data_IF_895357807827
#
_entry.id   IF_895357807827
#
_cell.length_a   1.000
_cell.length_b   1.000
_cell.length_c   1.000
_cell.angle_alpha   90.00
_cell.angle_beta   90.00
_cell.angle_gamma   90.00
#
_symmetry.space_group_name_H-M   'P 1'
#
loop_
_entity.id
_entity.type
_entity.pdbx_description
1 polymer ?
#
# COMPACT_ATOMS: atom_id res chain seq x y z
N UNK A 1 -51.69 -13.69 98.31
CA UNK A 1 -52.02 -12.97 96.85
C UNK A 1 -50.45 -12.22 96.81
N UNK A 2 -49.52 -12.02 96.42
CA UNK A 2 -48.45 -11.37 95.52
C UNK A 2 -48.07 -11.23 94.65
N UNK A 3 -48.69 -9.80 93.75
CA UNK A 3 -48.14 -9.77 92.25
C UNK A 3 -46.91 -9.01 92.59
N UNK A 4 -45.69 -9.44 91.95
CA UNK A 4 -44.47 -9.11 91.65
C UNK A 4 -44.14 -7.87 90.06
N UNK A 5 -44.05 -7.28 89.89
CA UNK A 5 -43.86 -6.38 88.56
C UNK A 5 -42.15 -6.51 88.65
N UNK A 6 -41.94 -6.60 87.91
CA UNK A 6 -40.46 -7.05 87.07
C UNK A 6 -40.42 -5.39 86.57
N UNK A 7 -39.54 -4.40 86.92
CA UNK A 7 -38.87 -3.34 86.31
C UNK A 7 -38.10 -3.33 85.04
N UNK A 8 -38.00 -2.13 84.01
CA UNK A 8 -36.92 -2.55 82.87
C UNK A 8 -35.94 -1.82 83.19
N UNK A 9 -34.58 -2.07 83.41
CA UNK A 9 -33.78 -1.19 83.91
C UNK A 9 -33.39 -0.82 82.03
N UNK A 10 -32.85 0.41 81.93
CA UNK A 10 -32.18 0.89 81.00
C UNK A 10 -30.75 1.13 81.28
N UNK A 11 -29.84 1.43 80.74
CA UNK A 11 -28.19 1.27 80.72
C UNK A 11 -28.04 2.49 79.90
N UNK A 12 -27.85 3.39 80.47
CA UNK A 12 -27.05 4.60 79.69
C UNK A 12 -25.90 4.25 79.10
N UNK A 13 -25.52 3.93 78.13
CA UNK A 13 -24.21 4.66 77.39
C UNK A 13 -23.41 5.43 77.62
N UNK A 14 -22.21 5.62 77.69
CA UNK A 14 -20.84 6.68 78.07
C UNK A 14 -20.59 7.29 76.87
N UNK A 15 -20.89 8.52 76.89
CA UNK A 15 -20.82 9.00 74.76
C UNK A 15 -18.85 8.69 73.95
N UNK A 16 -18.21 8.69 75.05
CA UNK A 16 -17.05 7.79 74.83
C UNK A 16 -16.99 6.67 73.70
N UNK A 17 -17.88 5.21 74.53
CA UNK A 17 -18.05 4.11 74.41
C UNK A 17 -18.85 4.40 72.79
N UNK A 18 -19.54 5.67 72.41
CA UNK A 18 -20.81 5.46 71.50
C UNK A 18 -19.90 5.90 70.21
N UNK A 19 -19.08 6.81 70.50
CA UNK A 19 -18.16 7.48 69.63
C UNK A 19 -17.00 6.54 68.88
N UNK A 20 -16.38 6.01 69.90
CA UNK A 20 -15.15 4.44 69.66
C UNK A 20 -16.18 3.55 68.83
N UNK A 21 -17.01 3.10 69.34
CA UNK A 21 -18.33 2.47 68.55
C UNK A 21 -18.12 2.52 66.82
N UNK A 22 -19.06 4.23 66.90
CA UNK A 22 -18.94 4.77 65.29
C UNK A 22 -17.46 4.85 64.95
N UNK A 23 -15.95 5.00 65.27
CA UNK A 23 -15.04 4.89 64.87
C UNK A 23 -14.78 3.79 63.98
N UNK A 24 -15.11 3.10 64.93
CA UNK A 24 -14.44 1.36 64.36
C UNK A 24 -15.65 0.60 63.47
N UNK A 25 -17.01 1.37 63.85
CA UNK A 25 -17.84 0.39 62.61
C UNK A 25 -17.62 1.46 61.30
N UNK A 26 -17.11 2.83 61.04
CA UNK A 26 -16.43 3.88 59.86
C UNK A 26 -15.45 2.81 59.33
N UNK A 27 -14.06 1.97 60.00
CA UNK A 27 -13.19 1.66 59.55
C UNK A 27 -13.26 0.57 59.03
N UNK A 28 -14.18 -0.40 59.81
CA UNK A 28 -14.77 -1.61 59.00
C UNK A 28 -15.88 -1.66 57.84
N UNK A 29 -16.49 -1.02 57.53
CA UNK A 29 -17.40 -0.31 56.75
C UNK A 29 -16.14 0.16 55.36
N UNK A 30 -15.48 1.10 55.92
CA UNK A 30 -14.32 1.33 55.01
C UNK A 30 -13.54 0.51 54.26
N UNK A 31 -12.72 -0.09 55.25
CA UNK A 31 -12.16 -1.26 54.20
C UNK A 31 -13.05 -2.36 53.55
N UNK A 32 -14.43 -3.11 54.40
CA UNK A 32 -15.22 -3.95 53.47
C UNK A 32 -15.39 -3.53 52.56
N UNK A 33 -15.91 -1.87 51.92
CA UNK A 33 -15.84 -1.44 50.88
C UNK A 33 -15.02 -1.14 50.10
N UNK A 34 -14.30 -0.75 50.24
CA UNK A 34 -12.82 -1.35 49.56
C UNK A 34 -12.80 -2.65 49.05
N UNK A 35 -12.48 -4.04 49.95
CA UNK A 35 -11.91 -4.81 49.62
C UNK A 35 -13.33 -5.45 48.55
N UNK A 36 -14.23 -5.17 48.55
CA UNK A 36 -15.86 -5.61 47.53
C UNK A 36 -15.67 -5.11 46.39
N UNK A 37 -15.48 -3.28 46.35
CA UNK A 37 -15.84 -2.75 45.03
C UNK A 37 -14.49 -1.60 44.46
N UNK A 38 -13.89 -1.62 45.93
CA UNK A 38 -12.06 -1.04 45.24
C UNK A 38 -11.71 -1.39 44.14
N UNK A 39 -10.64 -0.99 43.22
CA UNK A 39 -9.86 -1.42 41.96
C UNK A 39 -9.34 -3.10 42.22
N UNK A 40 -8.90 -3.51 43.34
CA UNK A 40 -8.32 -5.21 44.02
C UNK A 40 -9.28 -5.35 44.61
N UNK A 41 -10.83 -4.98 44.41
CA UNK A 41 -11.65 -5.70 45.06
C UNK A 41 -12.44 -6.82 44.47
N UNK A 42 -12.95 -7.53 44.85
CA UNK A 42 -13.28 -8.93 44.84
C UNK A 42 -14.23 -8.88 43.42
N UNK A 43 -15.14 -7.83 43.63
CA UNK A 43 -16.50 -7.93 42.34
C UNK A 43 -15.54 -7.07 41.09
N UNK A 44 -14.64 -6.53 41.09
CA UNK A 44 -13.87 -6.27 40.05
C UNK A 44 -13.21 -7.11 39.32
N UNK A 45 -12.52 -7.93 40.26
CA UNK A 45 -11.56 -8.87 39.84
C UNK A 45 -12.30 -10.18 39.10
N UNK A 46 -13.68 -10.52 39.91
CA UNK A 46 -14.66 -11.22 39.30
C UNK A 46 -15.20 -10.73 38.16
N UNK A 47 -15.33 -9.35 37.83
CA UNK A 47 -15.56 -9.08 36.87
C UNK A 47 -14.67 -9.30 35.43
N UNK A 48 -13.36 -9.12 36.23
CA UNK A 48 -12.41 -8.70 34.93
C UNK A 48 -11.98 -9.74 33.81
N UNK A 49 -12.10 -10.92 34.97
CA UNK A 49 -12.08 -12.75 35.07
C UNK A 49 -13.36 -13.00 33.88
N UNK A 50 -14.73 -12.30 34.19
CA UNK A 50 -15.27 -12.98 33.40
C UNK A 50 -15.45 -12.18 32.11
N UNK A 51 -14.61 -11.23 32.24
CA UNK A 51 -14.38 -10.55 30.71
C UNK A 51 -13.34 -11.50 30.25
N UNK A 52 -12.49 -11.37 30.58
CA UNK A 52 -11.08 -12.27 30.15
C UNK A 52 -11.41 -13.87 29.71
N UNK A 53 -12.85 -14.51 30.32
CA UNK A 53 -13.24 -15.62 29.90
C UNK A 53 -14.29 -15.58 28.80
N UNK A 54 -14.96 -14.86 28.29
CA UNK A 54 -15.81 -14.38 26.99
C UNK A 54 -14.67 -14.09 26.27
N UNK A 55 -13.83 -13.09 26.84
CA UNK A 55 -12.90 -12.91 25.29
C UNK A 55 -11.98 -13.85 24.39
N UNK A 56 -11.54 -15.28 25.50
CA UNK A 56 -11.25 -16.16 25.06
C UNK A 56 -11.88 -17.27 24.28
N UNK A 57 -13.51 -16.84 24.91
CA UNK A 57 -14.42 -17.90 23.80
C UNK A 57 -14.85 -17.15 22.46
N UNK A 58 -14.71 -15.69 22.60
CA UNK A 58 -15.11 -15.26 21.27
C UNK A 58 -14.14 -15.31 20.75
N UNK A 59 -12.76 -15.47 21.09
CA UNK A 59 -11.34 -15.55 20.12
C UNK A 59 -11.19 -16.76 19.74
N UNK A 60 -11.36 -18.04 20.02
CA UNK A 60 -12.29 -19.25 19.89
C UNK A 60 -12.65 -19.73 19.09
N UNK A 61 -14.27 -18.90 18.45
CA UNK A 61 -15.32 -19.11 17.74
C UNK A 61 -14.66 -18.23 16.56
N UNK A 62 -13.83 -17.18 16.49
CA UNK A 62 -13.57 -16.33 15.39
C UNK A 62 -12.79 -17.28 14.88
N UNK A 63 -11.68 -17.45 15.43
CA UNK A 63 -10.32 -18.81 14.63
C UNK A 63 -10.65 -19.90 14.04
N UNK A 64 -11.23 -20.37 15.09
CA UNK A 64 -11.93 -21.82 14.29
C UNK A 64 -13.05 -21.33 12.67
N UNK A 65 -14.44 -20.50 13.15
CA UNK A 65 -14.57 -19.92 11.52
C UNK A 65 -13.75 -19.10 11.00
N UNK A 66 -12.41 -18.68 10.89
CA UNK A 66 -11.50 -18.11 10.25
C UNK A 66 -10.81 -19.64 9.46
N UNK A 67 -9.97 -20.62 10.26
CA UNK A 67 -9.68 -21.67 9.58
C UNK A 67 -10.99 -22.46 8.64
N UNK A 68 -12.00 -22.45 9.01
CA UNK A 68 -12.81 -23.18 8.57
C UNK A 68 -13.22 -22.29 6.98
N UNK A 69 -13.31 -21.18 6.76
CA UNK A 69 -13.19 -20.17 6.06
C UNK A 69 -11.85 -20.53 5.37
N UNK A 70 -11.16 -20.65 5.84
CA UNK A 70 -9.70 -21.04 4.67
C UNK A 70 -9.61 -22.23 3.87
N UNK A 71 -9.89 -23.44 5.27
CA UNK A 71 -10.19 -24.26 4.44
C UNK A 71 -11.01 -24.66 3.12
N UNK A 72 -12.41 -24.10 3.29
CA UNK A 72 -13.14 -24.16 2.19
C UNK A 72 -12.98 -23.56 1.02
N UNK A 73 -11.63 -22.44 1.02
CA UNK A 73 -11.09 -21.34 -0.25
C UNK A 73 -10.13 -23.09 -1.26
N UNK A 74 -9.87 -23.60 -0.06
CA UNK A 74 -8.89 -24.85 -1.03
C UNK A 74 -9.83 -26.27 -1.64
N UNK A 75 -10.99 -26.00 -0.80
CA UNK A 75 -11.64 -27.24 -1.14
C UNK A 75 -13.54 -27.38 -2.02
N UNK A 76 -13.77 -28.24 -3.02
CA UNK A 76 -15.00 -27.82 -3.60
C UNK A 76 -16.17 -28.13 -2.94
N UNK A 77 -16.85 -27.33 -2.33
CA UNK A 77 -18.21 -27.29 -1.60
C UNK A 77 -18.62 -26.77 -0.50
N UNK A 78 -17.63 -25.26 -0.29
CA UNK A 78 -18.10 -24.35 0.82
C UNK A 78 -19.18 -24.23 1.55
N UNK A 79 -19.63 -24.20 2.70
CA UNK A 79 -21.09 -24.11 3.67
C UNK A 79 -20.57 -23.18 4.78
N UNK A 80 -19.51 -22.65 4.96
CA UNK A 80 -19.04 -21.66 5.73
C UNK A 80 -19.77 -20.46 5.94
N UNK A 81 -19.94 -20.57 7.63
CA UNK A 81 -20.89 -19.50 7.94
C UNK A 81 -20.02 -18.07 7.46
N UNK A 82 -20.70 -17.14 7.01
CA UNK A 82 -20.71 -15.74 6.98
C UNK A 82 -19.78 -14.80 8.12
N UNK A 83 -19.71 -13.81 7.92
CA UNK A 83 -19.35 -12.67 9.16
C UNK A 83 -20.36 -12.99 9.85
N UNK A 84 -21.44 -12.52 9.47
CA UNK A 84 -22.83 -12.09 9.81
C UNK A 84 -23.31 -12.99 10.56
N UNK A 85 -23.28 -14.05 10.13
CA UNK A 85 -23.83 -15.67 10.58
C UNK A 85 -23.31 -15.83 12.08
N UNK A 86 -21.99 -15.55 11.73
CA UNK A 86 -20.60 -15.89 13.20
C UNK A 86 -21.17 -14.54 14.24
N UNK A 87 -21.55 -13.41 13.62
CA UNK A 87 -22.27 -12.09 15.04
C UNK A 87 -23.11 -12.50 15.39
N UNK A 88 -24.33 -13.40 14.53
CA UNK A 88 -25.43 -13.63 14.85
C UNK A 88 -25.47 -14.83 16.19
N UNK A 89 -24.82 -15.16 15.80
CA UNK A 89 -24.40 -16.69 16.81
C UNK A 89 -23.72 -16.15 18.09
N UNK A 90 -22.63 -15.47 18.14
CA UNK A 90 -21.67 -15.14 19.12
C UNK A 90 -23.27 -13.68 19.81
N UNK A 91 -24.10 -12.97 19.05
CA UNK A 91 -24.86 -12.39 20.18
C UNK A 91 -25.84 -13.10 20.81
N UNK A 92 -26.42 -14.19 20.01
CA UNK A 92 -27.54 -15.27 20.31
C UNK A 92 -26.51 -16.12 21.94
N UNK A 93 -25.67 -16.30 21.76
CA UNK A 93 -24.53 -16.93 22.34
C UNK A 93 -24.49 -15.72 23.86
N UNK A 94 -24.71 -14.46 23.81
CA UNK A 94 -24.52 -13.04 24.44
C UNK A 94 -23.12 -13.21 24.41
N UNK A 95 -21.83 -13.82 23.72
CA UNK A 95 -20.39 -13.68 23.72
C UNK A 95 -20.65 -12.34 23.02
N UNK A 96 -21.31 -11.75 22.48
CA UNK A 96 -21.04 -10.11 22.09
C UNK A 96 -22.42 -9.58 22.24
N UNK A 97 -22.19 -8.16 22.34
CA UNK A 97 -23.41 -7.64 22.39
C UNK A 97 -23.72 -6.39 20.90
N UNK A 98 -25.12 -6.19 20.97
CA UNK A 98 -25.38 -5.26 19.61
C UNK A 98 -24.42 -3.89 19.35
N UNK A 99 -23.52 -3.22 20.44
CA UNK A 99 -22.77 -2.39 20.04
C UNK A 99 -21.25 -2.66 19.85
N UNK A 100 -21.30 -4.21 20.16
CA UNK A 100 -19.56 -4.55 19.74
C UNK A 100 -19.89 -4.67 18.88
N UNK A 101 -21.19 -5.74 18.04
CA UNK A 101 -21.75 -5.97 17.30
C UNK A 101 -21.04 -5.04 15.84
N UNK A 102 -22.01 -4.17 16.09
CA UNK A 102 -21.49 -2.52 15.18
C UNK A 102 -20.48 -2.40 15.15
N UNK A 103 -19.68 -2.70 16.48
CA UNK A 103 -18.01 -2.10 16.22
C UNK A 103 -17.07 -3.06 15.08
N UNK A 104 -17.55 -4.15 15.52
CA UNK A 104 -17.01 -5.23 14.67
C UNK A 104 -17.38 -4.70 13.11
N UNK A 105 -18.66 -4.34 12.50
CA UNK A 105 -18.68 -4.04 11.63
C UNK A 105 -18.34 -3.14 10.97
N UNK A 106 -18.12 -2.19 11.59
CA UNK A 106 -17.31 -0.82 11.87
C UNK A 106 -15.79 -0.88 11.27
N UNK A 107 -15.10 -1.44 12.03
CA UNK A 107 -13.97 -1.60 12.49
C UNK A 107 -13.00 -2.83 12.29
N UNK A 108 -13.94 -4.12 12.32
CA UNK A 108 -13.56 -5.28 11.85
C UNK A 108 -12.82 -6.17 12.92
N UNK A 109 -12.80 -5.43 14.24
CA UNK A 109 -11.97 -5.77 15.20
C UNK A 109 -12.60 -5.30 16.98
N UNK A 110 -12.57 -5.82 17.97
CA UNK A 110 -13.40 -5.49 19.19
C UNK A 110 -12.18 -6.12 20.30
N UNK A 111 -12.51 -5.44 21.19
CA UNK A 111 -11.53 -5.52 22.71
C UNK A 111 -12.49 -6.27 23.57
N UNK A 112 -12.46 -7.10 24.42
CA UNK A 112 -12.73 -8.14 24.92
C UNK A 112 -11.57 -8.51 26.26
N UNK A 113 -11.87 -8.19 27.20
CA UNK A 113 -11.14 -8.10 28.79
C UNK A 113 -9.50 -7.90 27.81
N UNK A 114 -8.26 -8.26 28.29
CA UNK A 114 -7.16 -7.75 27.71
C UNK A 114 -6.96 -8.16 25.99
N UNK A 115 -8.20 -9.17 25.60
CA UNK A 115 -7.53 -9.40 24.15
C UNK A 115 -8.66 -8.65 23.23
N UNK A 116 -7.80 -8.15 22.05
CA UNK A 116 -7.90 -7.73 21.28
C UNK A 116 -7.92 -8.91 19.70
N UNK A 117 -9.59 -9.35 19.38
CA UNK A 117 -10.04 -10.41 18.63
C UNK A 117 -10.15 -9.88 16.99
N UNK A 118 -9.42 -9.73 15.97
CA UNK A 118 -9.96 -9.88 14.69
C UNK A 118 -10.71 -10.50 13.93
N UNK A 119 -12.08 -9.94 13.36
CA UNK A 119 -12.51 -10.57 12.49
C UNK A 119 -12.25 -10.25 11.39
N UNK A 120 -12.19 -9.54 10.73
CA UNK A 120 -11.45 -8.93 9.43
C UNK A 120 -9.92 -9.07 9.11
N UNK A 121 -9.85 -10.28 8.18
CA UNK A 121 -8.25 -10.08 7.81
C UNK A 121 -7.78 -8.66 7.38
N UNK A 122 -6.37 -8.58 7.24
CA UNK A 122 -5.38 -7.01 7.26
C UNK A 122 -5.10 -7.15 5.82
N UNK A 123 -5.17 -6.66 4.64
CA UNK A 123 -4.33 -6.37 3.55
C UNK A 123 -3.16 -6.48 3.96
N UNK A 124 -1.91 -7.24 3.20
CA UNK A 124 -0.71 -6.94 2.89
C UNK A 124 0.33 -6.73 1.75
N UNK A 125 1.04 -5.97 2.22
CA UNK A 125 2.05 -6.11 1.03
C UNK A 125 2.43 -7.51 0.46
N UNK A 126 2.37 -7.37 -1.06
CA UNK A 126 2.00 -8.80 -1.97
C UNK A 126 0.99 -9.52 -2.03
N UNK A 127 -0.01 -9.04 -1.19
CA UNK A 127 -1.17 -9.81 -1.48
C UNK A 127 -2.16 -9.93 -2.79
N UNK A 128 -2.28 -10.74 -3.29
CA UNK A 128 -3.28 -11.01 -4.32
C UNK A 128 -4.62 -9.98 -4.37
N UNK A 129 -5.01 -9.05 -5.50
CA UNK A 129 -6.60 -8.76 -6.09
C UNK A 129 -6.80 -8.63 -6.91
N UNK A 130 -8.18 -9.50 -6.94
CA UNK A 130 -8.75 -9.76 -8.05
C UNK A 130 -9.36 -8.49 -8.35
N UNK A 131 -8.64 -7.33 -9.03
CA UNK A 131 -9.25 -6.22 -9.97
C UNK A 131 -9.02 -6.42 -11.22
N UNK A 132 -10.19 -6.15 -11.54
CA UNK A 132 -10.28 -6.07 -13.27
C UNK A 132 -10.97 -4.57 -14.23
N UNK A 133 -9.96 -4.58 -15.03
CA UNK A 133 -10.19 -2.86 -15.47
C UNK A 133 -10.81 -3.62 -16.68
N UNK A 134 -11.56 -2.15 -17.25
CA UNK A 134 -12.77 -2.45 -18.63
C UNK A 134 -11.65 -2.46 -19.80
N UNK A 135 -12.21 -3.84 -21.07
CA UNK A 135 -11.56 -3.82 -21.77
C UNK A 135 -11.87 -2.29 -22.52
N UNK A 136 -10.60 -1.75 -23.34
CA UNK A 136 -10.34 -0.76 -23.87
C UNK A 136 -9.14 -0.53 -24.89
N UNK A 137 -8.97 0.45 -25.59
CA UNK A 137 -8.21 0.50 -26.23
C UNK A 137 -7.36 1.97 -26.34
N UNK A 138 -5.71 2.24 -26.70
CA UNK A 138 -5.30 3.22 -26.69
C UNK A 138 -4.18 3.12 -27.63
N UNK A 139 -3.81 4.40 -28.50
CA UNK A 139 -3.12 4.86 -29.57
C UNK A 139 -1.67 6.03 -29.10
N UNK A 140 -0.77 5.19 -29.61
CA UNK A 140 0.37 6.18 -29.25
C UNK A 140 0.71 6.49 -30.85
N UNK A 141 0.40 8.06 -31.02
CA UNK A 141 0.68 8.56 -31.89
C UNK A 141 2.50 8.65 -32.28
N UNK A 142 3.03 8.34 -34.08
CA UNK A 142 4.29 8.79 -34.32
C UNK A 142 4.85 9.97 -33.59
N UNK A 143 3.81 10.73 -33.75
CA UNK A 143 4.62 12.58 -33.61
C UNK A 143 4.63 12.91 -32.68
N UNK A 144 4.35 11.99 -31.16
CA UNK A 144 4.49 12.39 -29.94
C UNK A 144 5.68 10.70 -29.39
N UNK A 145 5.62 9.64 -29.78
CA UNK A 145 6.90 8.66 -29.41
C UNK A 145 7.83 8.67 -30.15
N UNK A 146 7.95 9.59 -31.14
CA UNK A 146 9.66 9.72 -32.22
C UNK A 146 9.89 8.38 -32.61
N UNK A 147 8.81 7.35 -32.39
CA UNK A 147 8.98 6.01 -33.40
C UNK A 147 8.12 6.34 -34.93
N UNK A 148 8.70 5.15 -35.04
CA UNK A 148 8.16 5.61 -36.89
C UNK A 148 6.37 5.18 -37.16
N UNK A 149 6.04 4.78 -36.39
CA UNK A 149 4.48 4.43 -37.00
C UNK A 149 3.64 4.82 -35.89
N UNK A 150 2.41 4.52 -35.87
CA UNK A 150 1.64 4.79 -34.56
C UNK A 150 1.58 2.98 -33.69
N UNK A 151 0.89 3.04 -32.85
CA UNK A 151 1.43 1.96 -31.60
C UNK A 151 -0.10 1.75 -31.21
N UNK A 152 -0.79 0.69 -31.42
CA UNK A 152 -2.09 0.38 -30.62
C UNK A 152 -1.99 -0.80 -29.84
N UNK A 153 -2.64 -0.66 -28.43
CA UNK A 153 -2.93 -1.14 -27.51
C UNK A 153 -4.05 -1.87 -27.41
N UNK A 154 -4.23 -2.72 -26.49
CA UNK A 154 -5.59 -2.77 -26.03
C UNK A 154 -5.40 -3.62 -24.38
N UNK A 155 -6.42 -3.36 -23.56
CA UNK A 155 -6.36 -3.55 -22.54
C UNK A 155 -5.99 -5.27 -21.86
N UNK A 156 -5.02 -5.30 -21.44
CA UNK A 156 -4.37 -7.31 -21.07
C UNK A 156 -5.00 -7.41 -19.78
N UNK A 157 -5.71 -8.85 -19.81
CA UNK A 157 -5.42 -9.33 -18.41
C UNK A 157 -4.43 -9.58 -17.37
N UNK A 158 -4.58 -8.78 -16.76
CA UNK A 158 -2.85 -8.63 -15.77
C UNK A 158 -3.41 -8.95 -14.14
N UNK A 159 -2.89 -10.26 -13.68
CA UNK A 159 -3.05 -10.08 -12.04
C UNK A 159 -2.69 -8.85 -11.51
N UNK A 160 -2.76 -8.62 -10.13
CA UNK A 160 -3.03 -7.44 -9.36
C UNK A 160 -2.04 -8.19 -7.96
N UNK A 161 -1.42 -7.38 -7.37
CA UNK A 161 -0.36 -7.64 -6.16
C UNK A 161 -0.60 -6.05 -5.13
N UNK A 162 -0.93 -5.95 -3.83
CA UNK A 162 -0.53 -4.85 -3.37
C UNK A 162 0.95 -4.29 -2.80
N UNK A 163 1.14 -3.19 -3.67
CA UNK A 163 2.36 -2.60 -3.52
C UNK A 163 2.66 -1.87 -2.37
N UNK A 164 1.50 -0.77 -1.98
CA UNK A 164 1.59 0.22 -0.89
C UNK A 164 0.22 0.14 -0.30
N UNK A 165 -0.09 0.21 0.83
CA UNK A 165 -1.03 0.83 1.65
C UNK A 165 -0.89 2.24 2.24
N UNK A 166 -1.40 3.17 1.95
CA UNK A 166 -1.33 4.65 2.20
C UNK A 166 -2.13 4.90 3.52
N UNK A 167 -1.30 5.95 4.12
CA UNK A 167 -2.17 6.88 5.09
C UNK A 167 -3.46 6.91 4.88
N UNK A 168 -3.57 8.04 4.01
CA UNK A 168 -4.55 8.39 3.51
C UNK A 168 -5.91 7.55 3.29
N UNK A 169 -5.56 6.32 3.59
CA UNK A 169 -6.57 4.78 3.19
C UNK A 169 -6.59 4.53 1.58
N UNK A 170 -6.01 4.84 0.89
CA UNK A 170 -5.69 4.76 -0.47
C UNK A 170 -4.66 3.22 -0.22
N UNK A 171 -4.77 2.60 -1.18
CA UNK A 171 -4.07 0.88 -1.44
C UNK A 171 -3.51 1.48 -3.17
N UNK A 172 -2.20 1.03 -3.18
CA UNK A 172 -1.51 1.21 -4.58
C UNK A 172 -1.31 -0.36 -5.48
N UNK A 173 -2.44 -1.15 -6.12
CA UNK A 173 -1.99 -1.96 -7.03
C UNK A 173 -0.63 -2.06 -7.95
N UNK A 174 -0.15 -3.39 -7.96
CA UNK A 174 0.85 -3.09 -9.37
C UNK A 174 0.73 -4.52 -9.80
N UNK A 175 0.36 -4.38 -11.21
CA UNK A 175 0.31 -5.80 -11.93
C UNK A 175 1.45 -6.75 -11.64
N UNK A 176 1.22 -7.88 -11.70
CA UNK A 176 1.60 -8.88 -10.90
C UNK A 176 3.08 -9.18 -12.17
N UNK A 177 2.83 -8.97 -13.44
CA UNK A 177 3.82 -8.92 -14.47
C UNK A 177 4.12 -7.73 -15.18
N UNK A 178 5.13 -7.41 -15.99
CA UNK A 178 4.95 -6.15 -17.12
C UNK A 178 3.87 -7.06 -17.97
N UNK A 179 3.31 -6.16 -19.12
CA UNK A 179 2.56 -6.20 -20.18
C UNK A 179 3.21 -7.07 -21.15
N UNK A 180 2.70 -7.98 -22.11
CA UNK A 180 2.88 -8.87 -22.90
C UNK A 180 3.74 -7.46 -23.99
N UNK A 181 2.80 -6.16 -24.23
CA UNK A 181 3.22 -5.13 -25.66
C UNK A 181 3.87 -4.52 -25.12
N UNK A 182 5.10 -4.41 -26.08
CA UNK A 182 5.84 -2.95 -25.59
C UNK A 182 5.70 -1.71 -26.63
N UNK A 183 6.12 -0.90 -25.48
CA UNK A 183 6.15 0.54 -26.14
C UNK A 183 7.49 1.18 -26.41
N UNK A 184 7.51 1.57 -27.94
CA UNK A 184 8.98 2.26 -28.42
C UNK A 184 8.54 3.48 -28.32
N UNK A 185 10.16 3.94 -28.17
CA UNK A 185 9.88 5.47 -27.87
C UNK A 185 11.54 5.47 -28.89
N UNK A 186 11.35 6.64 -29.45
CA UNK A 186 12.92 7.35 -30.00
C UNK A 186 13.27 8.61 -29.98
N UNK A 187 14.67 8.98 -29.95
CA UNK A 187 15.08 10.51 -29.84
C UNK A 187 14.31 11.63 -29.04
N UNK A 188 14.74 12.64 -29.29
CA UNK A 188 14.35 13.66 -28.35
C UNK A 188 13.02 14.11 -28.11
N UNK A 189 12.05 13.45 -29.24
CA UNK A 189 10.59 13.25 -29.40
C UNK A 189 10.18 11.89 -28.12
N UNK A 190 10.87 11.04 -28.22
CA UNK A 190 10.58 10.07 -27.00
C UNK A 190 10.77 10.40 -26.23
N UNK A 191 11.73 11.00 -25.56
CA UNK A 191 12.41 11.20 -24.36
C UNK A 191 11.43 12.52 -23.45
N UNK A 192 10.77 13.39 -24.78
CA UNK A 192 9.81 14.94 -23.92
C UNK A 192 8.46 13.76 -23.34
N UNK A 193 8.17 13.32 -24.24
CA UNK A 193 6.83 12.28 -24.30
C UNK A 193 6.79 11.21 -23.50
N UNK A 194 7.48 10.49 -23.12
CA UNK A 194 7.88 9.20 -22.85
C UNK A 194 6.86 9.01 -21.18
N UNK A 195 7.08 10.18 -20.40
CA UNK A 195 6.46 9.94 -19.14
C UNK A 195 4.81 9.99 -19.39
N UNK A 196 4.47 10.91 -20.28
CA UNK A 196 3.01 11.34 -20.31
C UNK A 196 2.50 10.34 -21.08
N UNK A 197 2.75 9.81 -21.80
CA UNK A 197 2.12 8.44 -22.96
C UNK A 197 2.18 7.40 -22.01
N UNK A 198 3.47 6.77 -21.16
CA UNK A 198 3.25 5.58 -20.11
C UNK A 198 2.26 6.08 -19.07
N UNK A 199 1.91 6.85 -18.44
CA UNK A 199 1.08 7.32 -18.05
C UNK A 199 -0.61 7.52 -17.99
N UNK A 200 -0.52 8.31 -19.64
CA UNK A 200 -1.75 8.07 -20.00
C UNK A 200 -2.60 6.96 -20.87
N UNK A 201 -1.62 5.99 -21.09
CA UNK A 201 -1.87 5.01 -21.33
C UNK A 201 -2.27 3.93 -20.47
N UNK A 202 -1.49 3.86 -19.27
CA UNK A 202 -1.86 3.38 -18.26
C UNK A 202 -3.67 3.77 -17.66
N UNK A 203 -3.56 4.98 -16.97
CA UNK A 203 -5.12 5.25 -17.12
C UNK A 203 -5.95 5.21 -18.05
N UNK A 204 -5.51 5.00 -19.42
CA UNK A 204 -7.02 4.99 -20.01
C UNK A 204 -6.93 3.11 -20.05
N UNK A 205 -6.44 2.40 -20.07
CA UNK A 205 -6.22 1.19 -20.22
C UNK A 205 -6.86 0.45 -18.60
N UNK A 206 -6.04 0.66 -17.71
CA UNK A 206 -6.18 0.01 -16.26
C UNK A 206 -6.75 0.90 -15.34
N UNK A 207 -7.91 2.12 -15.51
CA UNK A 207 -8.47 2.72 -14.80
C UNK A 207 -9.71 1.74 -14.76
N UNK A 208 -10.66 1.94 -13.39
CA UNK A 208 -12.04 1.88 -13.81
C UNK A 208 -12.59 2.92 -13.00
N UNK A 209 -13.84 3.68 -13.12
CA UNK A 209 -14.17 4.47 -12.88
C UNK A 209 -15.90 4.01 -11.84
N UNK A 210 -15.97 3.27 -12.56
CA UNK A 210 -16.94 2.43 -11.83
C UNK A 210 -16.78 2.19 -10.30
N UNK A 211 -15.61 1.55 -10.15
CA UNK A 211 -14.54 1.00 -9.14
C UNK A 211 -13.46 2.16 -8.30
N UNK A 212 -14.24 3.32 -8.90
CA UNK A 212 -13.28 4.61 -8.40
C UNK A 212 -12.00 4.63 -8.44
N UNK A 213 -11.32 3.88 -9.41
CA UNK A 213 -10.20 3.28 -9.42
C UNK A 213 -9.07 4.40 -10.58
N UNK A 214 -8.04 4.81 -10.19
CA UNK A 214 -7.12 5.73 -11.26
C UNK A 214 -5.62 5.02 -11.19
N UNK A 215 -5.08 4.96 -12.59
CA UNK A 215 -3.95 3.82 -12.62
C UNK A 215 -2.87 5.08 -13.06
N UNK A 216 -1.71 4.72 -13.23
CA UNK A 216 -0.52 5.25 -14.02
C UNK A 216 0.36 3.99 -14.45
N UNK A 217 1.85 4.38 -15.08
CA UNK A 217 2.85 3.65 -15.24
C UNK A 217 3.59 3.55 -13.79
N UNK A 218 4.44 2.68 -13.61
CA UNK A 218 5.46 2.22 -12.54
C UNK A 218 6.62 3.40 -12.63
N UNK A 219 6.95 4.07 -11.77
CA UNK A 219 7.89 5.21 -11.59
C UNK A 219 8.91 4.89 -10.83
N UNK A 220 9.76 5.94 -10.93
CA UNK A 220 11.39 5.77 -10.40
C UNK A 220 11.36 5.80 -8.49
N UNK A 221 10.43 6.70 -8.33
CA UNK A 221 10.06 7.49 -6.83
C UNK A 221 9.48 5.95 -6.16
N UNK A 222 8.42 5.57 -6.88
CA UNK A 222 7.93 3.78 -6.40
C UNK A 222 9.29 2.47 -5.94
N UNK A 223 10.39 2.59 -6.47
CA UNK A 223 11.45 2.33 -6.15
C UNK A 223 12.02 2.84 -5.26
N UNK A 224 12.65 4.10 -5.34
CA UNK A 224 13.54 4.89 -4.39
C UNK A 224 12.65 4.84 -2.59
N UNK A 225 11.64 5.39 -3.03
CA UNK A 225 10.73 5.26 -1.92
C UNK A 225 10.48 3.85 -0.91
N UNK A 226 10.94 3.04 -1.15
CA UNK A 226 11.17 1.39 -1.20
C UNK A 226 13.01 1.16 -0.12
N UNK A 227 13.67 1.97 -0.67
CA UNK A 227 14.97 1.47 -0.42
C UNK A 227 15.41 2.42 0.99
N UNK A 228 16.33 1.40 1.07
CA UNK A 228 16.99 1.56 2.91
C UNK A 228 17.80 2.57 3.00
N UNK A 229 18.85 3.31 1.66
CA UNK A 229 19.15 4.11 2.35
C UNK A 229 18.90 5.11 0.56
N UNK A 230 18.97 6.04 0.42
CA UNK A 230 19.25 6.90 -1.09
C UNK A 230 20.78 6.73 -1.44
N UNK A 231 21.90 6.77 -0.67
CA UNK A 231 23.12 6.40 -0.76
C UNK A 231 23.13 5.15 -2.17
N UNK A 232 21.77 4.54 -1.91
CA UNK A 232 22.14 3.17 -2.95
C UNK A 232 22.06 3.85 -4.48
N UNK A 233 21.02 4.91 -5.11
CA UNK A 233 21.26 5.84 -6.17
C UNK A 233 21.87 7.27 -6.01
N UNK A 234 22.39 7.99 -4.80
CA UNK A 234 23.00 8.95 -5.06
C UNK A 234 24.82 8.76 -4.86
N UNK A 235 24.67 7.47 -3.83
CA UNK A 235 26.43 7.10 -4.58
C UNK A 235 26.68 6.27 -5.51
N UNK A 236 25.95 6.56 -6.72
CA UNK A 236 26.00 5.90 -7.98
C UNK A 236 27.36 6.89 -8.92
N UNK A 237 28.53 6.23 -8.96
CA UNK A 237 29.28 6.48 -9.86
C UNK A 237 29.66 5.39 -11.11
N UNK A 238 29.31 5.98 -12.31
CA UNK A 238 29.76 5.48 -13.62
C UNK A 238 31.26 4.84 -13.79
N UNK A 239 31.01 3.86 -14.75
CA UNK A 239 32.04 3.17 -15.25
C UNK A 239 33.65 4.52 -15.46
N UNK A 240 33.09 5.44 -16.30
CA UNK A 240 33.58 6.77 -16.51
C UNK A 240 34.18 7.12 -15.49
N UNK A 241 34.15 7.36 -13.97
CA UNK A 241 34.30 8.11 -12.93
C UNK A 241 32.92 9.04 -12.47
N UNK A 242 32.03 9.26 -13.24
CA UNK A 242 31.12 10.61 -12.81
C UNK A 242 30.22 10.32 -12.20
N UNK A 243 30.00 10.81 -11.08
CA UNK A 243 29.55 10.73 -9.57
C UNK A 243 27.89 11.58 -10.08
N UNK A 244 26.32 10.55 -9.43
CA UNK A 244 25.39 11.14 -9.42
C UNK A 244 25.22 12.72 -8.82
N UNK A 245 24.51 13.30 -9.64
CA UNK A 245 24.90 14.60 -9.59
C UNK A 245 25.73 15.41 -10.15
N UNK A 246 26.52 15.15 -10.71
CA UNK A 246 27.93 15.93 -11.13
C UNK A 246 27.39 16.88 -12.28
N UNK A 247 27.67 17.82 -12.73
CA UNK A 247 27.65 18.79 -13.99
C UNK A 247 28.66 18.96 -14.67
N UNK A 248 27.87 19.03 -15.94
CA UNK A 248 28.92 19.47 -16.79
C UNK A 248 28.17 20.43 -17.66
N UNK A 249 29.15 21.49 -18.41
CA UNK A 249 28.11 22.38 -19.09
C UNK A 249 28.71 22.20 -21.17
N UNK A 250 27.67 22.04 -21.91
CA UNK A 250 27.80 22.03 -23.09
C UNK A 250 27.65 23.17 -24.11
N UNK A 251 28.94 23.60 -25.10
CA UNK A 251 29.01 24.56 -25.90
C UNK A 251 28.78 23.82 -27.24
N UNK A 252 29.53 22.86 -26.94
CA UNK A 252 29.54 21.97 -28.38
C UNK A 252 28.55 21.52 -29.16
N UNK A 253 28.14 20.20 -28.17
CA UNK A 253 27.28 19.02 -28.57
C UNK A 253 26.13 20.05 -28.05
N UNK A 254 25.00 21.31 -29.09
CA UNK A 254 24.36 21.90 -28.15
C UNK A 254 22.53 21.14 -28.71
N UNK A 255 22.14 20.16 -28.83
CA UNK A 255 20.62 19.32 -29.42
C UNK A 255 20.25 18.87 -28.05
N UNK A 256 19.33 19.47 -27.40
CA UNK A 256 18.88 19.11 -25.68
C UNK A 256 17.60 19.05 -26.49
N UNK A 257 16.89 18.29 -25.56
CA UNK A 257 15.54 17.34 -25.33
C UNK A 257 14.62 19.25 -24.94
N UNK A 258 13.35 19.46 -25.84
CA UNK A 258 12.96 20.78 -24.85
C UNK A 258 12.37 20.48 -23.92
N UNK A 259 11.65 19.25 -23.54
CA UNK A 259 11.10 19.06 -22.08
C UNK A 259 12.61 18.90 -21.26
N UNK A 260 13.37 18.67 -21.03
CA UNK A 260 14.18 18.72 -20.32
C UNK A 260 15.12 20.16 -19.60
N UNK A 261 14.32 20.95 -20.58
CA UNK A 261 14.69 22.48 -20.13
C UNK A 261 13.46 22.69 -18.94
N UNK A 262 12.51 22.28 -18.73
CA UNK A 262 11.36 22.20 -18.11
C UNK A 262 11.48 21.67 -16.65
N UNK A 263 12.50 20.83 -16.64
CA UNK A 263 12.88 20.13 -15.16
C UNK A 263 14.55 20.30 -14.68
N UNK A 264 15.32 20.38 -15.63
CA UNK A 264 16.90 20.95 -15.00
C UNK A 264 16.97 19.20 -15.18
N UNK A 265 16.63 18.31 -15.37
CA UNK A 265 16.78 17.19 -14.90
C UNK A 265 16.78 16.18 -13.62
N UNK A 266 16.88 17.31 -12.31
CA UNK A 266 17.52 16.91 -11.14
C UNK A 266 15.53 16.71 -9.97
N UNK A 267 14.80 18.03 -10.39
CA UNK A 267 13.75 17.77 -10.04
C UNK A 267 12.66 17.38 -10.57
N UNK A 268 11.77 16.32 -10.22
CA UNK A 268 10.28 15.99 -10.96
C UNK A 268 10.83 14.76 -12.12
N UNK A 269 11.29 13.86 -12.28
CA UNK A 269 11.81 12.49 -13.29
C UNK A 269 10.74 12.23 -13.85
N UNK A 270 9.62 12.00 -12.59
CA UNK A 270 8.26 11.62 -13.19
C UNK A 270 6.83 11.98 -13.25
N UNK A 271 7.11 13.65 -13.55
CA UNK A 271 5.93 14.59 -13.56
C UNK A 271 5.37 14.61 -15.01
N UNK A 272 4.54 14.24 -14.78
CA UNK A 272 3.50 14.53 -16.43
C UNK A 272 3.69 15.59 -16.85
N UNK A 273 3.67 16.20 -18.03
CA UNK A 273 3.88 17.52 -19.07
C UNK A 273 3.06 17.34 -19.94
N UNK A 274 3.05 18.38 -20.14
CA UNK A 274 2.32 18.53 -21.99
C UNK A 274 2.73 18.16 -22.84
N UNK A 275 2.24 17.25 -23.92
CA UNK A 275 2.64 16.73 -25.04
C UNK A 275 3.40 18.01 -25.61
N UNK A 276 5.15 17.85 -26.07
CA UNK A 276 5.48 18.58 -26.64
C UNK A 276 5.64 17.55 -28.58
N UNK A 277 5.16 18.23 -29.50
CA UNK A 277 4.97 17.64 -30.65
C UNK A 277 6.82 18.02 -31.70
N UNK A 278 6.92 16.83 -32.74
CA UNK A 278 8.02 16.52 -33.18
C UNK A 278 8.39 17.91 -34.24
N UNK A 279 7.89 18.79 -33.97
CA UNK A 279 8.52 19.89 -34.88
C UNK A 279 9.26 21.09 -33.82
N UNK A 280 9.11 20.73 -32.41
CA UNK A 280 9.18 21.65 -30.95
C UNK A 280 10.19 20.47 -30.11
N UNK A 281 10.55 19.61 -30.50
CA UNK A 281 11.38 18.79 -30.07
C UNK A 281 12.79 18.80 -29.45
N UNK A 282 13.37 19.58 -29.58
CA UNK A 282 14.63 20.25 -30.04
C UNK A 282 14.18 21.93 -28.79
N UNK A 283 15.28 21.90 -27.72
CA UNK A 283 15.32 23.42 -27.19
C UNK A 283 15.95 24.57 -28.15
N UNK A 284 15.82 25.95 -28.44
CA UNK A 284 17.16 26.31 -29.14
C UNK A 284 17.66 27.50 -28.02
N UNK A 285 18.68 26.54 -27.22
CA UNK A 285 19.47 27.33 -26.52
C UNK A 285 20.94 27.13 -27.50
N UNK A 286 21.67 27.75 -27.21
CA UNK A 286 23.55 27.74 -27.40
C UNK A 286 24.06 27.16 -26.73
N UNK A 287 24.16 27.05 -25.51
CA UNK A 287 24.68 26.08 -24.12
C UNK A 287 23.71 26.04 -23.04
N UNK A 288 24.49 24.83 -22.22
CA UNK A 288 23.45 24.08 -21.15
C UNK A 288 24.33 23.41 -20.54
N UNK A 289 24.31 24.05 -19.03
CA UNK A 289 24.33 22.57 -17.70
C UNK A 289 23.49 21.83 -17.62
N UNK A 290 24.04 20.09 -17.64
CA UNK A 290 23.20 19.32 -17.31
C UNK A 290 23.55 18.48 -16.12
N UNK A 291 23.03 17.85 -15.67
CA UNK A 291 23.19 17.26 -14.63
C UNK A 291 23.08 15.73 -14.48
N UNK A 292 23.80 14.91 -13.89
CA UNK A 292 23.43 13.48 -13.99
C UNK A 292 22.76 12.88 -13.01
N UNK A 293 21.64 12.85 -13.86
CA UNK A 293 20.59 12.20 -12.82
C UNK A 293 20.55 10.18 -12.90
N UNK A 294 21.01 9.37 -13.93
CA UNK A 294 21.12 8.67 -14.27
C UNK A 294 22.31 8.01 -12.43
N UNK A 295 21.39 6.57 -12.69
CA UNK A 295 22.33 5.48 -12.13
C UNK A 295 21.77 4.58 -12.29
N UNK A 296 22.53 3.60 -12.08
CA UNK A 296 22.55 2.14 -12.98
C UNK A 296 22.91 0.97 -11.93
N UNK A 297 22.09 0.22 -10.97
CA UNK A 297 22.40 -0.86 -10.10
C UNK A 297 22.30 -2.10 -11.11
N UNK A 298 22.87 -3.13 -10.82
CA UNK A 298 22.36 -4.58 -11.11
C UNK A 298 21.64 -5.18 -10.21
N UNK A 299 20.80 -6.49 -10.44
CA UNK A 299 20.02 -7.35 -9.92
C UNK A 299 21.11 -7.43 -8.62
N UNK A 300 21.88 -7.85 -8.22
CA UNK A 300 22.10 -8.39 -7.20
C UNK A 300 22.53 -6.75 -5.81
N UNK A 301 22.80 -5.80 -6.64
CA UNK A 301 22.64 -4.76 -5.27
C UNK A 301 21.26 -4.49 -4.97
N UNK A 302 20.23 -4.57 -6.22
CA UNK A 302 18.72 -4.09 -5.97
C UNK A 302 18.27 -5.06 -4.90
N UNK A 303 18.40 -6.22 -5.35
CA UNK A 303 18.21 -7.28 -4.44
C UNK A 303 18.14 -7.33 -2.88
N UNK A 304 19.25 -6.60 -2.13
CA UNK A 304 19.08 -6.28 -1.36
C UNK A 304 18.90 -4.51 -0.64
N UNK A 305 18.99 -3.71 -1.55
CA UNK A 305 18.57 -2.51 -1.34
C UNK A 305 17.18 -2.26 -0.58
N UNK A 306 16.56 -3.18 -0.51
CA UNK A 306 14.94 -2.73 -0.26
C UNK A 306 14.66 -2.67 1.14
N UNK A 307 13.90 -1.76 1.84
CA UNK A 307 13.30 -1.99 2.94
C UNK A 307 12.80 -2.85 3.53
N UNK A 308 12.60 -3.53 4.62
CA UNK A 308 11.70 -5.00 5.25
C UNK A 308 10.38 -4.28 5.47
N UNK A 309 9.70 -5.12 5.22
CA UNK A 309 7.97 -5.44 5.66
C UNK A 309 7.05 -6.75 6.26
N UNK A 310 6.10 -6.53 6.75
CA UNK A 310 5.32 -7.61 6.78
C UNK A 310 5.05 -7.87 5.55
N UNK A 311 4.27 -9.40 5.09
CA UNK A 311 3.43 -10.31 4.13
C UNK A 311 2.97 -10.71 4.89
N UNK A 312 1.94 -12.04 4.28
CA UNK A 312 0.92 -12.69 4.61
C UNK A 312 1.90 -13.64 4.98
N UNK A 313 3.04 -13.93 4.29
CA UNK A 313 3.83 -15.04 4.77
C UNK A 313 5.38 -14.60 5.56
N UNK A 314 5.37 -13.56 5.88
CA UNK A 314 6.95 -13.77 7.16
C UNK A 314 6.36 -11.86 7.29
N UNK A 315 6.75 -11.76 8.82
CA UNK A 315 6.24 -10.46 9.57
C UNK A 315 7.43 -9.21 9.07
N UNK A 316 8.72 -10.23 8.64
CA UNK A 316 9.93 -9.45 7.75
C UNK A 316 10.61 -9.99 6.77
N UNK A 317 10.09 -9.23 5.66
CA UNK A 317 9.91 -9.92 4.36
C UNK A 317 11.23 -8.79 3.54
N UNK A 318 12.31 -9.17 3.18
CA UNK A 318 13.24 -8.28 2.59
C UNK A 318 13.18 -8.62 1.14
N UNK A 319 12.65 -9.53 0.42
CA UNK A 319 12.84 -9.47 -0.54
C UNK A 319 11.21 -9.37 -1.48
N UNK A 320 10.33 -8.49 -1.25
CA UNK A 320 9.21 -8.12 -1.26
C UNK A 320 8.85 -7.41 -2.28
N UNK A 321 9.66 -6.24 -1.84
CA UNK A 321 9.97 -5.26 -3.05
C UNK A 321 10.69 -5.42 -4.09
N UNK A 322 11.79 -5.86 -3.89
CA UNK A 322 12.35 -6.44 -5.13
C UNK A 322 11.59 -7.20 -5.89
N UNK A 323 10.89 -8.23 -5.87
CA UNK A 323 10.27 -9.44 -6.56
C UNK A 323 9.02 -8.27 -7.15
N UNK A 324 8.35 -7.34 -6.83
CA UNK A 324 7.35 -6.89 -7.23
C UNK A 324 7.66 -5.76 -7.48
N UNK A 325 8.92 -5.16 -7.85
CA UNK A 325 9.22 -3.85 -8.28
C UNK A 325 10.10 -4.19 -9.38
N UNK A 326 11.18 -4.96 -9.60
CA UNK A 326 12.07 -5.47 -10.09
C UNK A 326 12.48 -6.81 -11.02
N UNK A 327 11.70 -7.66 -10.09
CA UNK A 327 11.77 -8.76 -10.32
C UNK A 327 11.09 -9.91 -10.85
N UNK A 328 9.66 -9.41 -11.27
CA UNK A 328 8.50 -10.30 -11.39
C UNK A 328 7.97 -9.98 -13.12
N UNK A 329 8.61 -11.62 -13.56
CA UNK A 329 8.65 -11.54 -14.96
C UNK A 329 9.91 -11.94 -15.65
N UNK A 330 11.17 -11.46 -15.15
CA UNK A 330 11.99 -11.54 -15.82
C UNK A 330 12.53 -10.59 -17.18
N UNK A 331 11.46 -9.52 -17.26
CA UNK A 331 11.01 -8.51 -18.24
C UNK A 331 11.89 -7.10 -18.47
N UNK A 332 11.80 -6.60 -19.49
CA UNK A 332 11.94 -4.77 -19.62
C UNK A 332 11.31 -4.23 -19.48
N UNK A 333 10.78 -2.95 -18.94
CA UNK A 333 9.72 -2.36 -19.09
C UNK A 333 10.15 -1.01 -18.77
N UNK A 334 9.91 -0.16 -19.27
CA UNK A 334 9.47 1.36 -18.71
C UNK A 334 9.40 1.71 -17.60
N UNK A 335 10.00 2.88 -16.88
CA UNK A 335 9.43 3.49 -15.55
C UNK A 335 9.04 4.79 -16.38
N UNK A 336 7.75 5.64 -16.04
CA UNK A 336 7.19 6.22 -16.14
C UNK A 336 8.33 7.92 -15.28
N UNK A 337 9.70 7.61 -15.68
CA UNK A 337 10.82 8.70 -15.44
C UNK A 337 11.83 8.98 -16.36
N UNK A 338 12.26 9.80 -16.38
CA UNK A 338 13.26 10.75 -17.40
C UNK A 338 14.52 10.23 -16.17
N UNK A 339 15.95 10.69 -17.10
CA UNK A 339 17.16 10.62 -17.15
C UNK A 339 18.18 11.51 -17.65
N UNK A 340 19.14 11.97 -17.00
CA UNK A 340 20.11 12.62 -18.13
C UNK A 340 21.46 12.05 -17.58
N UNK A 341 22.26 11.82 -18.79
CA UNK A 341 23.82 11.05 -18.07
C UNK A 341 24.54 12.04 -19.08
N UNK A 342 25.07 12.51 -17.78
CA UNK A 342 26.38 13.79 -18.18
C UNK A 342 28.17 13.11 -18.41
N UNK A 343 28.54 12.27 -19.06
CA UNK A 343 29.57 11.15 -18.87
C UNK A 343 30.47 12.32 -18.83
N UNK A 344 31.05 14.01 -19.71
CA UNK A 344 32.03 13.89 -19.82
C UNK A 344 30.89 15.67 -20.53
N UNK A 345 31.94 16.69 -20.45
CA UNK A 345 32.14 17.59 -20.93
C UNK A 345 31.76 17.96 -22.91
N UNK A 346 31.86 16.44 -23.33
CA UNK A 346 31.97 16.38 -25.10
C UNK A 346 30.60 16.18 -25.34
N UNK A 347 30.05 15.45 -24.49
CA UNK A 347 28.17 15.26 -24.46
C UNK A 347 27.92 14.54 -23.62
N UNK A 348 26.33 15.03 -23.93
CA UNK A 348 25.37 14.07 -23.02
C UNK A 348 24.33 13.26 -23.40
N UNK A 349 23.47 12.65 -22.44
CA UNK A 349 22.42 11.55 -23.32
C UNK A 349 21.36 11.58 -22.22
N UNK A 350 20.46 11.57 -22.88
CA UNK A 350 19.06 11.59 -22.35
C UNK A 350 17.92 10.23 -22.42
N UNK A 351 17.64 9.94 -21.40
CA UNK A 351 16.75 8.26 -21.46
C UNK A 351 15.43 8.85 -20.23
N UNK A 352 14.80 7.79 -20.90
CA UNK A 352 14.09 6.98 -19.86
C UNK A 352 14.22 6.15 -18.92
N UNK A 353 14.19 5.90 -17.75
CA UNK A 353 14.23 5.31 -16.83
C UNK A 353 13.78 3.77 -17.03
N UNK A 354 14.25 2.62 -16.55
CA UNK A 354 13.97 1.29 -17.40
C UNK A 354 14.22 0.22 -15.83
N UNK A 355 13.41 -0.98 -16.14
CA UNK A 355 14.01 -2.14 -15.36
C UNK A 355 14.25 -3.24 -16.56
N UNK A 356 15.50 -3.76 -16.46
CA UNK A 356 15.85 -5.36 -17.38
C UNK A 356 16.24 -6.37 -16.19
N UNK A 357 15.48 -7.10 -16.16
CA UNK A 357 16.27 -8.07 -15.56
C UNK A 357 16.58 -8.18 -14.06
N UNK A 358 15.74 -7.56 -13.14
CA UNK A 358 16.56 -6.80 -11.82
C UNK A 358 17.53 -5.79 -11.86
N UNK A 359 17.89 -5.42 -12.91
CA UNK A 359 18.78 -4.31 -13.00
C UNK A 359 17.81 -3.14 -13.15
N UNK A 360 17.91 -2.01 -12.36
CA UNK A 360 17.62 -0.53 -12.48
C UNK A 360 18.52 0.52 -13.52
N UNK A 361 18.34 1.15 -13.78
CA UNK A 361 18.66 2.06 -15.04
C UNK A 361 17.60 2.80 -16.47
N UNK A 362 18.30 2.75 -17.30
CA UNK A 362 17.32 2.82 -18.45
C UNK A 362 18.36 3.08 -19.65
N UNK A 363 17.47 2.78 -20.93
CA UNK A 363 18.15 3.30 -22.01
C UNK A 363 18.46 4.26 -22.57
N UNK A 364 18.94 4.75 -23.51
CA UNK A 364 19.53 5.77 -24.19
C UNK A 364 18.32 6.25 -24.89
N UNK A 365 17.99 7.67 -25.32
CA UNK A 365 17.19 7.85 -26.69
C UNK A 365 17.63 9.19 -27.17
N UNK A 366 18.52 9.77 -26.72
CA UNK A 366 19.02 11.16 -27.28
C UNK A 366 20.83 11.38 -26.93
N UNK A 367 21.21 11.77 -27.68
CA UNK A 367 22.85 12.83 -27.46
C UNK A 367 22.21 13.72 -27.84
N UNK A 368 22.96 14.89 -26.74
CA UNK A 368 23.40 16.09 -27.38
C UNK A 368 23.78 16.58 -28.39
N UNK A 369 24.66 15.51 -29.11
CA UNK A 369 25.67 15.85 -30.76
C UNK A 369 24.50 15.73 -31.89
N UNK A 370 23.62 15.09 -31.47
CA UNK A 370 21.82 14.72 -32.02
C UNK A 370 22.40 13.38 -32.60
N UNK A 371 23.17 12.10 -32.28
CA UNK A 371 23.07 11.29 -32.72
C UNK A 371 21.62 10.38 -31.65
N UNK A 372 21.41 9.11 -33.05
CA UNK A 372 19.91 9.01 -32.26
C UNK A 372 20.44 7.12 -31.97
N UNK A 373 20.24 6.79 -31.20
CA UNK A 373 20.36 5.64 -30.66
C UNK A 373 19.57 4.55 -31.56
N UNK A 374 19.60 3.03 -31.48
CA UNK A 374 18.88 2.02 -31.94
C UNK A 374 17.07 2.65 -30.92
N UNK A 375 16.27 2.42 -32.05
CA UNK A 375 14.57 2.27 -31.25
C UNK A 375 14.81 1.39 -30.24
N UNK A 376 14.13 1.72 -28.66
CA UNK A 376 14.07 1.23 -27.83
C UNK A 376 12.63 0.72 -27.10
N UNK A 377 12.55 -0.85 -27.13
CA UNK A 377 11.07 -0.93 -27.36
C UNK A 377 11.07 -1.68 -25.32
N UNK A 378 10.19 -1.31 -24.68
CA UNK A 378 9.64 -1.98 -23.40
C UNK A 378 8.59 -2.38 -23.19
N UNK A 379 8.04 -2.87 -22.22
CA UNK A 379 6.94 -3.56 -21.35
C UNK A 379 6.79 -2.15 -20.51
N UNK A 380 4.97 -1.99 -20.11
CA UNK A 380 4.82 -1.15 -19.17
C UNK A 380 4.55 -2.23 -17.77
N UNK A 381 4.35 -1.47 -16.74
CA UNK A 381 4.01 -1.91 -15.13
C UNK A 381 3.33 -1.03 -14.96
N UNK A 382 1.86 -1.25 -15.09
CA UNK A 382 0.92 -0.30 -14.43
C UNK A 382 0.72 -0.73 -13.23
N UNK A 383 -0.08 0.27 -12.39
CA UNK A 383 -0.23 0.83 -11.14
C UNK A 383 -1.65 1.28 -10.84
N UNK A 384 -2.30 0.68 -10.13
CA UNK A 384 -3.65 1.29 -9.73
C UNK A 384 -4.18 1.44 -8.85
N UNK A 385 -4.39 2.85 -8.17
CA UNK A 385 -4.90 3.47 -6.94
C UNK A 385 -6.42 3.33 -6.88
N UNK A 386 -6.22 2.70 -5.79
CA UNK A 386 -8.17 2.20 -5.28
C UNK A 386 -7.98 2.45 -3.24
N UNK A 387 -9.21 2.69 -3.24
CA UNK A 387 -9.57 2.54 -1.76
C UNK A 387 -9.70 1.91 -1.05
N UNK A 388 -8.93 1.65 0.06
CA UNK A 388 -8.69 0.39 1.12
C UNK A 388 -9.79 -0.17 1.54
N UNK A 389 -11.17 0.52 1.83
CA UNK A 389 -12.95 0.40 1.74
C UNK A 389 -13.25 -0.54 0.84
N UNK A 390 -13.00 -0.20 -0.08
CA UNK A 390 -13.36 -0.55 -1.67
C UNK A 390 -12.62 -2.66 -1.70
N UNK A 391 -11.53 -2.79 -1.17
CA UNK A 391 -11.07 -4.12 -1.04
C UNK A 391 -12.05 -5.08 -0.35
N UNK A 392 -12.24 -6.00 -0.52
CA UNK A 392 -13.15 -7.24 -0.20
C UNK A 392 -12.26 -8.12 0.85
N UNK A 393 -12.03 -8.35 2.16
CA UNK A 393 -11.31 -9.47 2.97
C UNK A 393 -12.13 -10.52 3.03
N UNK A 394 -13.40 -11.03 2.81
CA UNK A 394 -14.26 -11.54 3.04
C UNK A 394 -13.74 -13.06 2.14
N UNK A 395 -13.88 -11.98 0.72
CA UNK A 395 -14.12 -13.45 -0.49
C UNK A 395 -12.78 -14.08 -0.68
N UNK A 396 -11.79 -14.01 -0.17
CA UNK A 396 -10.17 -14.21 -0.44
C UNK A 396 -9.07 -14.38 0.83
N UNK A 397 -8.29 -14.59 0.73
CA UNK A 397 -7.05 -14.79 1.65
C UNK A 397 -5.43 -13.83 1.25
N UNK A 398 -5.86 -13.74 -0.30
CA UNK A 398 -4.71 -12.70 -0.88
C UNK A 398 -3.40 -13.55 -1.13
N UNK A 399 -3.18 -14.97 -0.53
CA UNK A 399 -2.32 -15.81 -0.36
C UNK A 399 -1.92 -15.79 -1.90
N UNK A 400 -2.81 -16.01 -3.03
CA UNK A 400 -2.22 -16.56 -4.57
C UNK A 400 -3.42 -15.59 -5.24
N UNK A 401 -3.25 -15.58 -6.65
CA UNK A 401 -4.43 -15.51 -7.54
C UNK A 401 -5.57 -16.26 -7.90
N UNK A 402 -5.86 -16.82 -7.40
CA UNK A 402 -7.34 -17.94 -7.55
C UNK A 402 -8.19 -17.38 -6.20
N UNK A 403 -7.56 -17.18 -4.90
CA UNK A 403 -7.67 -16.74 -3.60
C UNK A 403 -7.80 -15.00 -3.03
N UNK A 404 -7.46 -14.35 -4.38
CA UNK A 404 -7.32 -12.70 -4.34
C UNK A 404 -8.55 -12.07 -3.46
N UNK A 405 -8.01 -11.09 -2.88
CA UNK A 405 -9.42 -10.55 -1.94
C UNK A 405 -10.08 -9.82 -3.42
N UNK A 406 -11.30 -9.31 -2.90
CA UNK A 406 -12.05 -9.15 -4.21
C UNK A 406 -12.21 -7.82 -3.74
N UNK A 407 -13.36 -7.18 -5.39
CA UNK A 407 -13.46 -5.92 -5.27
C UNK A 407 -14.84 -5.49 -4.93
N UNK A 408 -15.46 -4.67 -3.69
CA UNK A 408 -16.89 -4.89 -3.49
C UNK A 408 -17.46 -4.24 -4.78
N UNK A 409 -18.41 -4.78 -4.92
CA UNK A 409 -19.44 -3.96 -6.42
C UNK A 409 -20.36 -2.85 -5.49
N UNK A 410 -20.33 -1.65 -6.16
CA UNK A 410 -21.25 -0.56 -5.64
C UNK A 410 -22.47 -0.70 -5.76
N UNK A 411 -23.33 -1.07 -4.64
CA UNK A 411 -24.33 -1.51 -4.21
C UNK A 411 -25.75 0.14 -5.19
N UNK A 412 -25.90 -0.49 -6.07
CA UNK A 412 -26.39 0.78 -7.12
C UNK A 412 -27.69 0.83 -6.27
N UNK A 413 -28.04 0.71 -4.98
CA UNK A 413 -29.74 0.44 -4.16
C UNK A 413 -29.58 1.89 -3.23
N UNK A 414 -28.89 2.56 -3.14
CA UNK A 414 -29.11 3.64 -1.82
C UNK A 414 -29.64 5.07 -3.24
N UNK A 415 -30.26 4.78 -3.42
CA UNK A 415 -31.37 6.21 -3.51
C UNK A 415 -33.07 5.70 -4.03
N UNK A 416 -33.37 5.16 -3.48
CA UNK A 416 -35.12 4.77 -3.39
C UNK A 416 -35.75 5.18 -2.41
N UNK A 417 -35.69 6.72 -1.37
CA UNK A 417 -36.46 6.33 -0.69
C UNK A 417 -37.02 7.73 -0.68
#
# INVERSE_FOLDING_TARGET
>A
MKLNFKGRREKGITLIALVITIIVLLILAGVTIATLTGDNGILKKSNDAKEETRGASVEEAVELWKINKKTERYSEGGTSQGLQELLDDLEKQKLITEKERENINNVGQITIGSRTIQFKEKIKIGDYVNYKPKSKTYTISKTYSGYTDNQEYTTENLGWRILNINEDGTVDLISNKPTSQEVYFLGATGYNNGVYLLNDMCNELYSNLDKKTTARSLNIEDIQDKLKSEDTYKGYESKTGTKWGSSFTYDTAKKFPAQWQNDNGVEKESENKNLIPIEKELSDVESKTITQTLWDRDAETMKTAFKETSTNFSETDSEIYYNLLCNKGNGRYWLASRFANAPSESYAVFGLKGVREGRVGGPYLFYTSGFLPSVESRSVRPVVNIQADKIDTDTGDGTDSNVGWGIKEENSNENKS
#
